data_IF_232851210652
#
_entry.id   IF_232851210652
#
_cell.length_a   1.000
_cell.length_b   1.000
_cell.length_c   1.000
_cell.angle_alpha   90.00
_cell.angle_beta   90.00
_cell.angle_gamma   90.00
#
_symmetry.space_group_name_H-M   'P 1'
#
loop_
_entity.id
_entity.type
_entity.pdbx_description
1 polymer ?
#
# COMPACT_ATOMS: atom_id res chain seq x y z
N UNK A 1 3.27 -5.31 -13.48
CA UNK A 1 4.23 -4.65 -14.30
C UNK A 1 5.97 -4.59 -13.65
N UNK A 2 6.66 -5.19 -14.54
CA UNK A 2 8.12 -5.29 -14.12
C UNK A 2 9.21 -4.98 -15.60
N UNK A 3 10.06 -4.26 -14.66
CA UNK A 3 11.10 -3.74 -15.87
C UNK A 3 12.01 -4.44 -16.00
N UNK A 4 13.67 -3.81 -16.60
CA UNK A 4 14.53 -4.28 -16.50
C UNK A 4 15.48 -3.96 -15.13
N UNK A 5 15.28 -2.71 -14.90
CA UNK A 5 15.60 -2.21 -13.79
C UNK A 5 15.65 -2.71 -12.44
N UNK A 6 14.56 -3.84 -12.06
CA UNK A 6 14.15 -4.56 -11.38
C UNK A 6 12.74 -4.04 -10.54
N UNK A 7 12.67 -3.06 -11.20
CA UNK A 7 10.96 -2.02 -10.75
C UNK A 7 9.84 -3.41 -10.45
N UNK A 8 9.03 -3.10 -9.69
CA UNK A 8 7.90 -4.30 -9.75
C UNK A 8 6.68 -3.54 -9.55
N UNK A 9 5.35 -3.55 -9.88
CA UNK A 9 4.43 -2.86 -9.63
C UNK A 9 3.09 -3.80 -9.46
N UNK A 10 2.14 -3.96 -8.75
CA UNK A 10 1.09 -4.53 -8.54
C UNK A 10 0.01 -3.58 -8.08
N UNK A 11 -1.26 -3.44 -8.45
CA UNK A 11 -2.45 -3.12 -8.10
C UNK A 11 -3.69 -3.99 -8.47
N UNK A 12 -4.26 -3.75 -7.50
CA UNK A 12 -5.92 -4.55 -7.67
C UNK A 12 -6.61 -3.63 -6.68
N UNK A 13 -7.86 -3.51 -7.73
CA UNK A 13 -8.94 -2.92 -6.87
C UNK A 13 -9.85 -3.83 -6.85
N UNK A 14 -11.19 -3.45 -5.49
CA UNK A 14 -12.08 -4.31 -5.55
C UNK A 14 -13.65 -3.27 -5.10
N UNK A 15 -14.66 -3.26 -5.51
CA UNK A 15 -15.63 -2.56 -5.20
C UNK A 15 -16.30 -3.28 -3.39
N UNK A 16 -16.51 -2.39 -2.56
CA UNK A 16 -16.45 -3.19 -1.26
C UNK A 16 -18.18 -2.39 -1.14
N UNK A 17 -18.94 -3.21 -0.30
CA UNK A 17 -20.28 -2.23 0.30
C UNK A 17 -20.25 -2.07 1.45
N UNK A 18 -20.53 -0.88 1.82
CA UNK A 18 -20.09 -0.36 3.56
C UNK A 18 -21.72 -0.09 3.68
N UNK A 19 -21.72 0.00 5.17
CA UNK A 19 -23.17 0.43 5.51
C UNK A 19 -24.06 -0.35 5.31
N UNK A 20 -24.43 -0.95 5.38
CA UNK A 20 -25.03 -2.68 4.99
C UNK A 20 -25.60 -2.24 4.17
N UNK A 21 -24.59 -2.05 3.07
CA UNK A 21 -24.72 -2.32 1.52
C UNK A 21 -25.70 -0.66 1.00
N UNK A 22 -25.89 0.22 1.55
CA UNK A 22 -26.01 1.46 1.39
C UNK A 22 -24.90 2.57 0.73
N UNK A 23 -24.20 1.61 1.17
CA UNK A 23 -22.62 2.45 0.20
C UNK A 23 -22.03 1.83 -0.15
N UNK A 24 -20.65 2.18 -1.29
CA UNK A 24 -19.61 1.74 -1.52
C UNK A 24 -18.58 2.26 -1.44
N UNK A 25 -17.41 1.97 -1.67
CA UNK A 25 -16.29 2.06 -1.49
C UNK A 25 -14.95 1.42 -2.34
N UNK A 26 -14.06 2.20 -3.36
CA UNK A 26 -13.11 1.35 -3.82
C UNK A 26 -12.08 1.10 -2.77
N UNK A 27 -11.78 -0.63 -2.77
CA UNK A 27 -10.58 -0.66 -1.80
C UNK A 27 -9.43 -0.54 -3.01
N UNK A 28 -8.35 -0.09 -3.08
CA UNK A 28 -7.25 -0.40 -3.88
C UNK A 28 -6.00 -1.40 -2.43
N UNK A 29 -5.34 -2.30 -3.43
CA UNK A 29 -4.36 -3.04 -2.82
C UNK A 29 -3.76 -3.54 -3.78
N UNK A 30 -2.02 -2.61 -3.24
CA UNK A 30 -1.19 -2.99 -4.60
C UNK A 30 0.50 -2.98 -3.75
N UNK A 31 1.31 -3.70 -4.00
CA UNK A 31 2.73 -3.41 -3.76
C UNK A 31 3.67 -2.23 -5.31
N UNK A 32 4.90 -1.70 -4.45
CA UNK A 32 6.17 -1.87 -5.60
C UNK A 32 7.34 -1.77 -4.99
N UNK A 33 8.08 -2.39 -5.89
CA UNK A 33 9.99 -2.40 -5.55
C UNK A 33 10.59 -1.77 -6.40
N UNK A 34 11.49 -1.67 -6.03
CA UNK A 34 12.68 -1.10 -6.76
C UNK A 34 13.80 -1.07 -6.43
N UNK A 35 15.18 -0.58 -7.10
CA UNK A 35 16.64 -0.67 -6.53
C UNK A 35 16.90 0.92 -6.23
N UNK A 36 17.02 1.20 -4.70
CA UNK A 36 17.83 2.78 -4.65
C UNK A 36 19.11 2.71 -5.41
N UNK A 37 19.45 4.15 -5.58
CA UNK A 37 20.41 4.94 -6.54
C UNK A 37 21.84 4.04 -5.86
N UNK A 38 21.76 3.52 -4.12
CA UNK A 38 22.48 3.24 -3.67
C UNK A 38 22.97 1.91 -3.26
N UNK A 39 21.94 1.42 -4.48
CA UNK A 39 22.04 -0.53 -4.18
C UNK A 39 20.83 -0.99 -3.53
N UNK A 40 20.15 -0.30 -2.73
CA UNK A 40 19.23 -0.98 -1.47
C UNK A 40 18.38 -1.42 -2.23
N UNK A 41 17.46 -2.63 -2.02
CA UNK A 41 16.15 -3.07 -2.59
C UNK A 41 14.87 -2.29 -1.12
N UNK A 42 14.18 -1.58 -2.21
CA UNK A 42 12.87 -0.72 -1.75
C UNK A 42 12.18 -1.82 -1.80
N UNK A 43 11.13 -1.80 -1.17
CA UNK A 43 9.59 -2.39 -1.31
C UNK A 43 8.65 -1.79 -0.16
N UNK A 44 7.34 -1.61 -1.13
CA UNK A 44 6.37 -0.96 -0.05
C UNK A 44 4.72 -1.94 -0.91
N UNK A 45 4.40 -2.27 0.12
CA UNK A 45 2.65 -2.30 0.24
C UNK A 45 2.24 -1.91 0.64
N UNK A 46 0.46 -1.65 0.16
CA UNK A 46 0.07 -0.82 0.88
C UNK A 46 -1.96 -0.89 0.43
N UNK A 47 -2.60 -0.47 1.16
CA UNK A 47 -3.90 -0.28 1.08
C UNK A 47 -4.74 0.60 1.23
N UNK A 48 -5.40 1.23 0.24
CA UNK A 48 -6.60 2.10 0.29
C UNK A 48 -7.89 2.13 0.18
N UNK A 49 -8.48 2.94 1.53
CA UNK A 49 -9.99 2.20 1.79
C UNK A 49 -10.44 3.51 2.09
N UNK A 50 -11.92 2.86 3.14
CA UNK A 50 -12.53 4.23 3.73
C UNK A 50 -11.77 5.16 4.92
N UNK A 51 -10.96 3.84 5.65
CA UNK A 51 -9.72 4.66 6.25
C UNK A 51 -8.58 5.42 5.57
N UNK A 52 -8.59 5.39 4.60
CA UNK A 52 -7.70 6.37 3.95
C UNK A 52 -6.03 5.25 3.24
N UNK A 53 -4.87 6.00 3.32
CA UNK A 53 -4.08 5.54 2.73
C UNK A 53 -3.15 4.88 4.29
N UNK A 54 -2.61 3.69 3.58
CA UNK A 54 -1.98 3.21 4.63
C UNK A 54 -1.26 2.01 4.26
N UNK A 55 0.53 2.44 4.30
CA UNK A 55 1.71 1.66 4.12
C UNK A 55 2.29 1.28 4.59
N UNK A 56 3.31 -0.06 4.61
CA UNK A 56 3.99 -0.79 4.97
C UNK A 56 5.13 -0.57 3.99
N UNK A 57 6.54 -0.62 4.76
CA UNK A 57 7.89 -1.31 4.33
C UNK A 57 8.95 -0.49 5.17
N UNK A 58 9.89 -1.37 4.85
CA UNK A 58 11.46 -0.83 5.75
C UNK A 58 11.95 0.00 5.95
N UNK A 59 11.76 1.11 4.87
CA UNK A 59 12.41 2.23 4.72
C UNK A 59 10.91 3.11 4.56
N UNK A 60 9.84 2.90 5.11
CA UNK A 60 8.69 3.78 5.63
C UNK A 60 8.79 4.16 7.30
N UNK A 61 8.76 5.37 7.69
CA UNK A 61 7.88 6.27 8.68
C UNK A 61 7.27 4.82 9.33
N UNK A 62 7.74 4.20 10.22
CA UNK A 62 6.67 3.22 10.95
C UNK A 62 5.56 3.94 11.65
N UNK A 63 4.69 4.30 11.40
CA UNK A 63 3.32 4.94 12.44
C UNK A 63 3.44 4.05 14.13
N UNK A 64 4.36 4.96 14.63
CA UNK A 64 3.88 4.19 16.07
C UNK A 64 2.02 4.14 16.72
N UNK A 65 1.59 3.64 16.40
CA UNK A 65 0.57 4.12 16.79
C UNK A 65 1.19 3.97 18.92
N UNK A 66 0.35 5.36 19.23
CA UNK A 66 0.93 5.43 20.32
C UNK A 66 0.05 4.99 21.22
N UNK A 67 0.14 4.12 22.41
CA UNK A 67 -0.15 2.96 22.76
C UNK A 67 -1.25 4.34 23.80
N UNK A 68 -2.42 4.23 24.11
CA UNK A 68 -3.45 4.94 24.57
C UNK A 68 -3.13 5.20 25.83
N UNK A 69 -2.58 6.48 26.68
CA UNK A 69 -2.80 6.76 28.11
C UNK A 69 -4.27 7.06 28.18
#
# INVERSE_FOLDING_TARGET
FSDQNGTTVSEQGRLTLTNEGWESVIVKEGSYSYVSPEGIPVSVSYIADEKGFRANGSHLPKVVLAKGR
#
